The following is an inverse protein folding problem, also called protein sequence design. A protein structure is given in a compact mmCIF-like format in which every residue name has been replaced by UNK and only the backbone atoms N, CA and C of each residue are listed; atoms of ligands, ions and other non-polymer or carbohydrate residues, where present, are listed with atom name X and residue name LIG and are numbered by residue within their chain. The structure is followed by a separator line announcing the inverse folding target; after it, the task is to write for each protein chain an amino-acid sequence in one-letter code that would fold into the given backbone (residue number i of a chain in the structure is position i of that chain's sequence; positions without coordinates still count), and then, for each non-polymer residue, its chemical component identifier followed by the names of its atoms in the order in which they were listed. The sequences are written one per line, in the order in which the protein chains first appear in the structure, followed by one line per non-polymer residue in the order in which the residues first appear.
data_IF_699541112847
#
_entry.id   IF_699541112847
#
_cell.length_a   1.000
_cell.length_b   1.000
_cell.length_c   1.000
_cell.angle_alpha   90.00
_cell.angle_beta   90.00
_cell.angle_gamma   90.00
#
_symmetry.space_group_name_H-M   'P 1'
#
loop_
_entity.id
_entity.type
_entity.pdbx_description
1 polymer ?
#
# COMPACT_ATOMS: atom_id res chain seq x y z
N UNK A 1 -95.53 -19.98 -3.54
CA UNK A 1 -94.83 -19.29 -2.98
C UNK A 1 -93.79 -20.06 -2.89
N UNK A 2 -92.25 -19.61 -3.27
CA UNK A 2 -91.27 -20.11 -3.26
C UNK A 2 -89.88 -19.61 -2.63
N UNK A 3 -89.75 -19.60 -1.35
CA UNK A 3 -88.21 -19.30 -0.83
C UNK A 3 -86.94 -19.23 -1.29
N UNK A 4 -86.40 -18.40 -2.11
CA UNK A 4 -84.70 -17.92 -1.81
C UNK A 4 -84.56 -16.63 -1.20
N UNK A 5 -83.88 -16.08 -0.26
CA UNK A 5 -82.24 -16.57 0.59
C UNK A 5 -81.63 -15.99 -0.22
N UNK A 6 -80.70 -14.63 0.59
CA UNK A 6 -80.08 -13.80 0.91
C UNK A 6 -78.61 -14.07 -0.26
N UNK A 7 -78.56 -12.87 -0.30
CA UNK A 7 -77.19 -12.56 -0.81
C UNK A 7 -75.92 -13.07 -0.12
N UNK A 8 -74.73 -13.83 -1.22
CA UNK A 8 -73.24 -14.22 -0.68
C UNK A 8 -72.24 -13.70 -1.59
N UNK A 9 -72.00 -12.56 -1.44
CA UNK A 9 -70.98 -12.13 -2.33
C UNK A 9 -69.33 -13.08 -1.10
N UNK A 10 -69.25 -14.14 -1.57
CA UNK A 10 -67.77 -14.14 -1.29
C UNK A 10 -66.44 -15.11 -1.78
N UNK A 11 -66.00 -13.95 -2.60
CA UNK A 11 -64.41 -14.39 -2.86
C UNK A 11 -63.53 -16.24 -3.19
N UNK A 12 -63.39 -16.46 -4.43
CA UNK A 12 -63.06 -17.78 -4.92
C UNK A 12 -61.69 -17.79 -3.69
N UNK A 13 -61.54 -19.01 -3.55
CA UNK A 13 -60.66 -19.83 -3.13
C UNK A 13 -58.91 -19.45 -3.70
N UNK A 14 -57.99 -19.07 -2.69
CA UNK A 14 -56.85 -18.73 -2.47
C UNK A 14 -55.87 -19.67 -3.82
N UNK A 15 -55.33 -19.18 -4.93
CA UNK A 15 -54.28 -20.22 -5.34
C UNK A 15 -52.91 -19.89 -5.12
N UNK A 16 -52.49 -20.87 -4.01
CA UNK A 16 -51.04 -20.72 -4.10
C UNK A 16 -50.34 -21.24 -5.15
N UNK A 17 -50.12 -19.76 -6.00
CA UNK A 17 -49.09 -19.63 -6.91
C UNK A 17 -48.16 -19.73 -6.49
N UNK A 18 -46.95 -20.51 -5.99
CA UNK A 18 -45.48 -20.59 -5.71
C UNK A 18 -44.44 -19.60 -6.46
N UNK A 19 -44.39 -18.51 -5.83
CA UNK A 19 -43.32 -17.38 -6.59
C UNK A 19 -42.17 -18.91 -6.74
N UNK A 20 -42.23 -19.34 -7.78
CA UNK A 20 -40.96 -20.17 -8.15
C UNK A 20 -39.38 -19.08 -8.05
N UNK A 21 -38.08 -19.45 -7.47
CA UNK A 21 -37.04 -18.51 -7.45
C UNK A 21 -36.93 -18.16 -8.99
N UNK A 22 -36.58 -16.73 -9.52
CA UNK A 22 -36.06 -17.08 -11.22
C UNK A 22 -35.26 -18.12 -11.26
N UNK A 23 -35.80 -18.70 -12.28
CA UNK A 23 -34.70 -20.30 -12.38
C UNK A 23 -33.75 -19.40 -14.09
N UNK A 24 -34.10 -18.70 -14.23
CA UNK A 24 -32.90 -17.22 -15.31
C UNK A 24 -31.63 -17.46 -14.63
N UNK A 25 -30.58 -17.64 -14.85
CA UNK A 25 -29.36 -17.64 -14.69
C UNK A 25 -29.48 -15.98 -14.70
N UNK A 26 -28.90 -15.41 -13.10
CA UNK A 26 -28.75 -14.31 -13.28
C UNK A 26 -27.52 -13.92 -14.38
N UNK A 27 -27.23 -13.15 -15.31
CA UNK A 27 -26.43 -12.81 -16.00
C UNK A 27 -25.00 -12.54 -15.63
N UNK A 28 -23.94 -13.03 -15.85
CA UNK A 28 -22.35 -13.09 -14.77
C UNK A 28 -22.35 -11.31 -14.44
N UNK A 29 -22.48 -11.05 -13.38
CA UNK A 29 -22.65 -9.54 -12.94
C UNK A 29 -20.91 -8.96 -13.21
N UNK A 30 -21.13 -7.94 -14.17
CA UNK A 30 -19.29 -7.57 -14.33
C UNK A 30 -18.65 -7.59 -12.65
N UNK A 31 -17.35 -9.05 -12.18
CA UNK A 31 -16.28 -8.32 -11.64
C UNK A 31 -16.44 -7.19 -12.08
N UNK A 32 -16.20 -6.12 -11.20
CA UNK A 32 -15.54 -4.77 -11.18
C UNK A 32 -13.79 -5.41 -11.09
N UNK A 33 -13.19 -5.63 -11.75
CA UNK A 33 -11.84 -6.67 -11.55
C UNK A 33 -11.17 -4.94 -11.30
N UNK A 34 -10.72 -4.91 -10.10
CA UNK A 34 -10.16 -3.34 -9.44
C UNK A 34 -9.16 -3.71 -10.29
N UNK A 35 -8.98 -2.58 -10.33
CA UNK A 35 -7.53 -2.23 -11.48
C UNK A 35 -6.11 -3.00 -10.92
N UNK A 36 -5.92 -3.86 -11.77
CA UNK A 36 -4.24 -4.20 -11.31
C UNK A 36 -3.18 -3.14 -10.89
N UNK A 37 -2.94 -3.09 -9.15
CA UNK A 37 -1.93 -1.78 -8.71
C UNK A 37 -0.78 -1.80 -9.59
N UNK A 38 -0.50 -1.49 -10.72
CA UNK A 38 0.90 -0.70 -11.50
C UNK A 38 1.94 -0.21 -10.52
N UNK A 39 2.84 -0.37 -10.31
CA UNK A 39 4.12 0.56 -9.78
C UNK A 39 4.13 1.81 -10.71
N UNK A 40 4.04 3.05 -10.02
CA UNK A 40 4.34 3.81 -10.72
C UNK A 40 5.76 3.91 -11.86
N UNK A 41 5.78 4.97 -13.15
CA UNK A 41 6.68 4.84 -13.95
C UNK A 41 7.77 5.71 -13.28
N UNK A 42 8.63 5.45 -12.78
CA UNK A 42 9.64 6.82 -12.02
C UNK A 42 10.97 6.76 -13.06
N UNK A 43 11.32 7.96 -12.98
CA UNK A 43 12.80 8.35 -14.08
C UNK A 43 14.14 8.06 -13.63
N UNK A 44 14.26 7.49 -12.08
CA UNK A 44 15.39 7.31 -11.17
C UNK A 44 15.68 5.34 -11.49
N UNK A 45 17.01 5.46 -12.07
CA UNK A 45 17.85 4.48 -12.38
C UNK A 45 17.96 3.66 -11.16
N UNK A 46 17.19 3.53 -10.24
CA UNK A 46 17.01 2.24 -9.04
C UNK A 46 16.17 2.86 -7.93
N UNK A 47 14.87 2.24 -7.49
CA UNK A 47 14.38 2.88 -6.78
C UNK A 47 13.20 1.61 -5.68
N UNK A 48 13.06 1.56 -4.58
CA UNK A 48 12.33 0.65 -3.73
C UNK A 48 11.52 1.34 -2.98
N UNK A 49 10.09 0.66 -2.84
CA UNK A 49 9.04 0.84 -1.83
C UNK A 49 8.64 -0.03 -0.90
N UNK A 50 9.26 0.00 0.45
CA UNK A 50 9.43 -0.80 1.68
C UNK A 50 8.50 -0.32 2.45
N UNK A 51 7.40 -1.47 3.09
CA UNK A 51 6.01 -1.61 3.73
C UNK A 51 6.79 -1.63 5.59
N UNK A 52 7.20 -1.21 6.13
CA UNK A 52 7.39 -1.50 7.29
C UNK A 52 6.58 -2.22 8.12
N UNK A 53 5.22 -2.04 8.36
CA UNK A 53 4.43 -2.55 8.25
C UNK A 53 4.30 -4.33 8.68
N UNK A 54 3.85 -4.34 7.12
CA UNK A 54 4.27 -5.45 6.84
C UNK A 54 5.87 -6.18 6.14
N UNK A 55 6.57 -5.73 6.62
CA UNK A 55 8.18 -5.94 6.66
C UNK A 55 8.51 -6.34 5.32
N UNK A 56 8.16 -5.76 4.37
CA UNK A 56 8.07 -6.19 2.83
C UNK A 56 8.41 -5.31 1.85
N UNK A 57 9.18 -5.32 0.74
CA UNK A 57 9.49 -4.21 -0.18
C UNK A 57 7.65 -4.72 -1.14
N UNK A 58 6.79 -3.29 -1.11
CA UNK A 58 5.65 -3.38 -1.98
C UNK A 58 6.29 -3.42 -3.80
N UNK A 59 7.18 -2.54 -4.00
CA UNK A 59 7.61 -2.36 -5.11
C UNK A 59 9.02 -1.89 -5.24
N UNK A 60 9.86 -2.19 -6.41
CA UNK A 60 11.08 -1.66 -7.05
C UNK A 60 11.58 -1.98 -8.30
N UNK A 61 12.69 -0.90 -8.88
CA UNK A 61 13.20 -1.12 -9.94
C UNK A 61 14.98 -1.38 -9.46
N UNK A 62 15.78 -2.09 -10.22
CA UNK A 62 16.99 -2.30 -9.46
C UNK A 62 17.68 -2.07 -8.82
N UNK A 63 16.52 -2.00 -7.35
CA UNK A 63 17.13 -2.33 -5.58
C UNK A 63 18.19 -3.15 -5.46
N UNK A 64 18.65 -3.90 -6.04
CA UNK A 64 20.10 -4.57 -5.56
C UNK A 64 20.56 -3.79 -6.30
N UNK A 65 20.57 -3.34 -7.53
CA UNK A 65 22.16 -3.10 -8.12
C UNK A 65 23.16 -2.45 -7.19
N UNK A 66 24.29 -2.68 -7.57
CA UNK A 66 25.71 -1.54 -6.34
C UNK A 66 25.55 -0.76 -7.18
N UNK A 67 25.71 0.61 -6.61
CA UNK A 67 25.62 2.04 -7.08
C UNK A 67 26.24 3.10 -6.07
N UNK A 68 26.92 3.78 -6.49
CA UNK A 68 27.87 4.91 -5.64
C UNK A 68 26.56 5.15 -4.56
N UNK A 69 26.90 5.09 -2.93
CA UNK A 69 25.54 5.79 -2.06
C UNK A 69 25.91 7.50 -2.35
N UNK A 70 26.93 7.50 -2.52
CA UNK A 70 27.03 9.34 -2.11
C UNK A 70 26.82 9.88 -0.40
N UNK A 71 26.07 10.76 -0.25
CA UNK A 71 25.86 11.06 1.10
C UNK A 71 24.91 10.32 1.60
N UNK A 72 24.61 9.26 1.12
CA UNK A 72 23.50 8.06 1.99
C UNK A 72 24.07 7.13 2.60
N UNK A 73 25.72 7.38 2.48
CA UNK A 73 26.87 6.89 3.36
C UNK A 73 26.58 7.13 4.74
N UNK A 74 26.08 8.47 5.20
CA UNK A 74 26.07 8.93 6.35
C UNK A 74 25.15 8.13 7.34
N UNK A 75 24.15 7.67 6.75
CA UNK A 75 23.19 6.80 7.20
C UNK A 75 23.98 5.85 8.16
N UNK A 76 24.74 4.90 7.56
CA UNK A 76 25.31 3.68 8.20
C UNK A 76 26.32 4.99 9.15
N UNK A 77 26.99 6.18 9.27
CA UNK A 77 28.00 6.90 10.34
C UNK A 77 27.13 7.42 11.13
N UNK A 78 25.71 7.85 10.90
CA UNK A 78 24.70 8.23 11.99
C UNK A 78 24.16 6.89 12.86
N UNK A 79 23.95 5.36 12.83
CA UNK A 79 23.62 4.58 12.87
C UNK A 79 24.73 3.76 14.14
N UNK A 80 25.77 3.96 13.28
CA UNK A 80 27.11 3.76 14.12
C UNK A 80 27.26 4.92 15.63
N UNK A 81 26.72 5.71 15.47
CA UNK A 81 26.90 6.80 16.49
C UNK A 81 25.93 6.60 17.62
N UNK A 82 24.81 6.30 17.16
CA UNK A 82 23.79 6.15 17.87
C UNK A 82 23.95 4.15 18.67
N UNK A 83 24.03 3.41 17.68
CA UNK A 83 24.31 2.64 18.38
C UNK A 83 25.66 2.77 19.17
N UNK A 84 26.74 3.57 19.57
CA UNK A 84 27.83 3.94 20.42
C UNK A 84 27.06 4.05 21.40
N UNK A 85 26.28 4.55 21.47
CA UNK A 85 25.25 5.17 22.55
C UNK A 85 26.12 6.57 23.35
N UNK A 86 26.40 7.48 21.75
CA UNK A 86 27.34 9.05 22.41
C UNK A 86 26.11 9.53 22.80
N UNK A 87 26.14 10.38 23.82
CA UNK A 87 25.51 10.92 24.39
C UNK A 87 25.08 12.63 23.58
N UNK A 88 24.39 12.80 23.20
CA UNK A 88 24.15 14.17 22.16
C UNK A 88 24.47 15.39 22.77
N UNK A 89 24.88 15.82 24.10
CA UNK A 89 25.10 16.75 24.90
C UNK A 89 26.64 16.80 25.35
N UNK A 90 27.29 15.59 24.57
CA UNK A 90 28.48 15.54 24.55
C UNK A 90 29.41 16.88 23.73
N UNK A 91 29.89 17.51 24.09
CA UNK A 91 31.12 18.21 23.54
C UNK A 91 32.19 17.82 22.58
N UNK A 92 31.79 17.95 21.08
CA UNK A 92 33.21 17.57 20.24
C UNK A 92 34.44 18.33 19.97
N UNK A 93 35.35 18.27 20.00
CA UNK A 93 36.41 19.35 19.79
C UNK A 93 36.34 18.80 18.49
N UNK A 94 35.89 19.82 17.20
CA UNK A 94 36.41 19.50 15.82
C UNK A 94 37.92 19.87 15.37
N UNK A 95 37.94 18.80 14.61
CA UNK A 95 39.90 18.67 14.19
C UNK A 95 40.27 19.84 13.50
N UNK A 96 41.54 19.68 12.87
CA UNK A 96 41.57 20.99 12.02
C UNK A 96 41.33 19.99 10.50
N UNK A 97 41.91 18.45 10.33
CA UNK A 97 41.60 17.39 9.55
C UNK A 97 39.70 17.66 9.27
N UNK A 98 39.08 17.49 9.78
CA UNK A 98 37.48 17.68 10.05
C UNK A 98 36.93 19.26 9.35
N UNK A 99 37.80 20.11 9.54
CA UNK A 99 37.75 21.69 9.27
C UNK A 99 37.98 21.37 7.94
N UNK A 100 38.88 21.35 7.36
CA UNK A 100 39.40 21.42 6.30
C UNK A 100 38.88 20.44 4.94
N UNK A 101 37.78 19.65 5.11
CA UNK A 101 37.43 18.68 4.47
C UNK A 101 36.16 19.85 3.82
N UNK A 102 36.21 20.32 2.58
CA UNK A 102 35.43 20.79 1.40
C UNK A 102 33.71 19.94 1.73
N UNK A 103 32.56 21.34 1.47
CA UNK A 103 31.23 20.61 1.35
C UNK A 103 31.04 19.44 0.41
N UNK A 104 30.15 18.68 0.73
CA UNK A 104 30.24 17.53 0.59
C UNK A 104 30.97 16.02 0.45
N UNK A 105 31.89 16.66 0.57
CA UNK A 105 33.37 15.37 0.41
C UNK A 105 33.29 14.81 1.65
N UNK A 106 32.84 13.51 2.20
CA UNK A 106 33.27 12.90 3.24
C UNK A 106 33.86 11.54 2.95
N UNK A 107 34.92 10.83 2.78
CA UNK A 107 35.40 9.27 2.43
C UNK A 107 35.04 9.39 0.99
N UNK A 108 34.64 10.33 -0.17
CA UNK A 108 34.80 10.19 -1.59
C UNK A 108 35.98 10.68 -2.07
N UNK A 109 36.36 10.14 -2.90
CA UNK A 109 37.65 10.37 -3.97
C UNK A 109 37.44 12.18 -4.40
N UNK A 110 37.94 13.05 -3.90
CA UNK A 110 38.51 14.31 -4.68
C UNK A 110 38.91 13.76 -5.72
N UNK A 111 37.86 14.67 -6.97
CA UNK A 111 38.48 14.83 -8.34
C UNK A 111 38.99 15.93 -8.37
#
# INVERSE_FOLDING_TARGET
MGTFAVVALTLALASPGALAPPTTPLPPLPIAAFPDYEPPALGAAAWALYSVDQGATIWGSGANEVRPPASLTKLMTALLVIEAGTDPATQVTISAAAAAEPIGYVGQLKL
#
